data_IF_113248556213
#
_entry.id   IF_113248556213
#
_cell.length_a   1.000
_cell.length_b   1.000
_cell.length_c   1.000
_cell.angle_alpha   90.00
_cell.angle_beta   90.00
_cell.angle_gamma   90.00
#
_symmetry.space_group_name_H-M   'P 1'
#
loop_
_entity.id
_entity.type
_entity.pdbx_description
1 polymer ?
#
# COMPACT_ATOMS: atom_id res chain seq x y z
N UNK A 1 -3.89 -5.28 -3.91
CA UNK A 1 -3.50 -4.75 -5.07
C UNK A 1 -4.28 -4.29 -6.40
N UNK A 2 -4.01 -3.72 -7.21
CA UNK A 2 -5.07 -3.59 -7.92
C UNK A 2 -4.58 -2.52 -9.38
N UNK A 3 -4.83 -2.07 -10.29
CA UNK A 3 -4.56 -1.69 -11.91
C UNK A 3 -4.47 -0.16 -11.34
N UNK A 4 -4.95 0.29 -10.05
CA UNK A 4 -5.95 1.37 -10.63
C UNK A 4 -5.47 2.47 -9.12
N UNK A 5 -5.13 3.62 -9.34
CA UNK A 5 -4.73 4.91 -7.47
C UNK A 5 -5.96 4.91 -7.31
N UNK A 6 -6.41 4.50 -5.88
CA UNK A 6 -7.44 4.71 -5.73
C UNK A 6 -7.10 6.46 -4.63
N UNK A 7 -8.84 7.28 -4.84
CA UNK A 7 -8.23 8.95 -4.68
C UNK A 7 -9.42 9.43 -4.31
N UNK A 8 -10.40 8.23 -3.70
CA UNK A 8 -12.02 8.57 -3.26
C UNK A 8 -12.06 7.62 -2.00
N UNK A 9 -12.24 8.18 -0.95
CA UNK A 9 -12.40 7.59 0.42
C UNK A 9 -13.67 6.87 0.19
N UNK A 10 -14.82 6.87 -0.08
CA UNK A 10 -16.00 6.19 -0.20
C UNK A 10 -15.90 5.08 -0.99
N UNK A 11 -15.00 4.99 -2.35
CA UNK A 11 -14.54 4.09 -3.01
C UNK A 11 -13.25 3.17 -2.09
N UNK A 12 -12.83 3.37 -1.24
CA UNK A 12 -11.75 3.21 -0.78
C UNK A 12 -12.54 2.12 0.68
N UNK A 13 -13.30 3.08 1.08
CA UNK A 13 -14.02 2.18 2.78
C UNK A 13 -14.71 1.10 2.05
N UNK A 14 -15.67 0.99 0.48
CA UNK A 14 -15.95 0.16 0.30
C UNK A 14 -15.79 -1.19 -0.02
N UNK A 15 -14.19 -0.45 -0.70
CA UNK A 15 -13.72 -1.61 -1.41
C UNK A 15 -12.70 -2.33 0.35
N UNK A 16 -12.58 -1.77 1.26
CA UNK A 16 -12.23 -2.29 2.38
C UNK A 16 -12.98 -3.21 2.93
N UNK A 17 -14.09 -2.86 3.16
CA UNK A 17 -15.10 -3.66 3.32
C UNK A 17 -15.44 -4.81 2.71
N UNK A 18 -15.67 -5.01 1.40
CA UNK A 18 -15.70 -5.78 0.49
C UNK A 18 -14.42 -6.88 0.06
N UNK A 19 -13.06 -6.10 0.61
CA UNK A 19 -11.89 -7.31 0.79
C UNK A 19 -11.56 -7.73 2.24
N UNK A 20 -12.35 -8.29 3.40
CA UNK A 20 -11.99 -8.53 4.13
C UNK A 20 -11.16 -7.41 5.26
N UNK A 21 -11.86 -6.48 5.28
CA UNK A 21 -11.15 -5.27 5.92
C UNK A 21 -9.75 -4.89 5.57
N UNK A 22 -9.34 -4.97 4.13
CA UNK A 22 -8.35 -4.68 3.77
C UNK A 22 -7.83 -3.08 4.08
N UNK A 23 -6.53 -2.77 4.98
CA UNK A 23 -5.87 -2.11 5.36
C UNK A 23 -4.75 -0.93 4.71
N UNK A 24 -4.84 -1.86 3.84
CA UNK A 24 -3.50 -0.86 2.42
C UNK A 24 -4.14 -1.05 1.00
N UNK A 25 -3.47 -0.18 0.38
CA UNK A 25 -3.68 -0.79 -1.10
C UNK A 25 -2.99 0.27 -1.77
N UNK A 26 -2.46 -0.72 -3.24
CA UNK A 26 -1.15 -0.55 -3.72
C UNK A 26 -1.22 -1.61 -5.42
N UNK A 27 -0.29 -1.45 -6.00
CA UNK A 27 -0.75 -1.55 -7.66
C UNK A 27 -0.06 -2.81 -7.85
N UNK A 28 1.19 -3.26 -6.81
CA UNK A 28 2.08 -4.49 -7.57
C UNK A 28 2.38 -5.54 -6.87
N UNK A 29 2.08 -5.71 -5.12
CA UNK A 29 2.63 -6.89 -4.53
C UNK A 29 2.19 -8.00 -5.17
N UNK A 30 0.81 -8.24 -5.54
CA UNK A 30 -0.18 -9.42 -6.07
C UNK A 30 0.47 -10.30 -7.21
N UNK A 31 1.21 -9.19 -7.72
CA UNK A 31 1.57 -9.78 -9.56
C UNK A 31 2.98 -10.68 -9.12
N UNK A 32 3.95 -9.64 -7.89
CA UNK A 32 4.90 -10.58 -7.49
C UNK A 32 5.03 -11.69 -7.05
N UNK A 33 3.82 -11.45 -6.13
CA UNK A 33 3.40 -12.50 -5.03
C UNK A 33 2.98 -14.35 -5.74
N UNK A 34 2.56 -13.85 -6.97
CA UNK A 34 1.90 -14.96 -7.42
C UNK A 34 3.13 -16.13 -7.95
N UNK A 35 4.00 -15.79 -8.65
CA UNK A 35 5.12 -16.61 -8.75
C UNK A 35 6.72 -16.50 -7.89
N UNK A 36 6.37 -15.91 -6.87
CA UNK A 36 7.68 -15.67 -5.82
C UNK A 36 7.05 -16.05 -4.26
N UNK A 37 8.04 -16.71 -3.48
CA UNK A 37 7.77 -16.53 -2.14
C UNK A 37 8.23 -15.40 -1.44
N UNK A 38 7.44 -14.38 -1.27
CA UNK A 38 7.68 -12.99 -0.78
C UNK A 38 7.03 -12.21 0.31
N UNK A 39 8.14 -11.62 1.13
CA UNK A 39 7.23 -11.20 1.92
C UNK A 39 7.15 -9.35 1.86
N UNK A 40 6.10 -8.98 1.85
CA UNK A 40 5.78 -7.41 1.45
C UNK A 40 6.11 -6.46 2.43
N UNK A 41 6.72 -5.81 2.08
CA UNK A 41 6.95 -4.67 3.30
C UNK A 41 6.98 -3.29 2.79
N UNK A 42 5.87 -2.15 3.53
CA UNK A 42 5.79 -1.23 2.91
C UNK A 42 4.96 0.07 3.94
N UNK A 43 5.50 0.73 3.58
CA UNK A 43 5.09 2.24 4.26
C UNK A 43 4.17 2.67 3.80
N UNK A 44 3.38 3.53 4.60
CA UNK A 44 1.93 4.21 4.04
C UNK A 44 2.25 5.64 3.31
N UNK A 45 2.18 6.11 2.42
CA UNK A 45 2.26 7.43 1.86
C UNK A 45 1.00 8.90 1.57
N UNK A 46 0.14 7.76 2.05
CA UNK A 46 -0.91 8.35 1.81
C UNK A 46 -2.18 7.79 2.18
N UNK A 47 -3.66 8.60 2.09
CA UNK A 47 -5.25 7.41 2.64
C UNK A 47 -5.90 7.11 1.63
N UNK A 48 -5.54 7.00 0.57
CA UNK A 48 -5.95 6.23 -0.72
C UNK A 48 -7.51 7.80 -0.78
N UNK A 49 -7.53 8.71 -0.64
CA UNK A 49 -8.21 9.82 -0.69
C UNK A 49 -8.01 10.85 -1.66
N UNK A 50 -8.90 11.84 -2.27
CA UNK A 50 -8.78 12.87 -2.89
C UNK A 50 -7.49 13.76 -2.93
N UNK A 51 -6.92 13.86 -1.14
CA UNK A 51 -5.48 14.50 -0.81
C UNK A 51 -4.46 13.69 -0.87
N UNK A 52 -4.49 12.76 -1.53
CA UNK A 52 -3.42 11.90 -1.95
C UNK A 52 -2.31 13.33 -2.81
N UNK A 53 -1.08 12.62 -2.30
CA UNK A 53 0.32 13.21 -2.81
C UNK A 53 1.89 12.74 -2.67
N UNK A 54 2.19 13.15 -3.24
CA UNK A 54 4.24 12.84 -3.40
C UNK A 54 4.30 12.72 -2.18
N UNK A 55 4.18 13.77 -1.22
CA UNK A 55 5.04 14.48 0.09
C UNK A 55 5.50 13.56 0.99
N UNK A 56 4.66 12.33 1.51
CA UNK A 56 4.98 11.59 2.47
C UNK A 56 6.10 10.56 1.53
N UNK A 57 5.64 10.34 0.54
CA UNK A 57 6.41 8.78 -0.05
C UNK A 57 8.30 8.54 0.29
N UNK A 58 8.86 9.86 0.66
CA UNK A 58 10.49 9.70 0.93
C UNK A 58 10.45 9.07 2.19
N UNK A 59 9.25 9.65 3.22
CA UNK A 59 9.07 9.50 4.85
C UNK A 59 8.62 8.05 4.91
N UNK A 60 7.57 7.54 3.98
CA UNK A 60 7.36 6.44 4.04
C UNK A 60 7.81 4.82 3.67
N UNK A 61 9.18 5.69 2.40
CA UNK A 61 10.16 4.77 1.90
C UNK A 61 10.91 4.56 3.23
N UNK A 62 11.32 5.71 3.76
CA UNK A 62 11.95 5.58 4.94
C UNK A 62 12.11 4.79 6.08
N UNK A 63 10.75 4.79 6.60
CA UNK A 63 10.65 3.73 7.66
C UNK A 63 10.35 1.98 6.98
N UNK A 64 9.72 2.13 5.92
CA UNK A 64 10.07 0.51 5.18
C UNK A 64 11.14 -0.02 5.11
N UNK A 65 12.13 0.60 4.63
CA UNK A 65 13.67 0.42 4.61
C UNK A 65 14.51 0.12 5.77
N UNK A 66 14.12 0.92 6.85
CA UNK A 66 14.49 1.08 8.19
C UNK A 66 14.10 -0.48 8.76
N UNK A 67 12.77 -0.70 8.50
CA UNK A 67 12.56 -1.96 9.00
C UNK A 67 12.72 -3.15 8.64
N UNK A 68 12.80 -3.19 6.88
CA UNK A 68 13.29 -4.10 6.13
C UNK A 68 14.86 -4.77 6.47
N UNK A 69 15.55 -3.54 6.91
CA UNK A 69 17.01 -3.35 7.28
C UNK A 69 17.17 -4.05 8.70
N UNK A 70 16.37 -3.80 9.85
CA UNK A 70 16.45 -4.87 11.33
C UNK A 70 15.97 -6.26 11.06
N UNK A 71 14.46 -6.40 10.24
CA UNK A 71 14.27 -7.87 9.75
C UNK A 71 15.30 -8.73 9.20
N UNK A 72 16.44 -8.19 8.53
CA UNK A 72 17.01 -9.08 7.77
C UNK A 72 18.45 -9.25 8.23
#
# INVERSE_FOLDING_TARGET
SGNFVIKNAQWRDDVSKRFHDALCFEMEAAGIMQDTQALVIRGISDYADPHKSSHWQDCATGAAVAFARELL
#
